data_IF_503663389512
#
_entry.id   IF_503663389512
#
_cell.length_a   1.000
_cell.length_b   1.000
_cell.length_c   1.000
_cell.angle_alpha   90.00
_cell.angle_beta   90.00
_cell.angle_gamma   90.00
#
_symmetry.space_group_name_H-M   'P 1'
#
loop_
_entity.id
_entity.type
_entity.pdbx_description
1 polymer ?
#
# COMPACT_ATOMS: atom_id res chain seq x y z
N UNK A 1 8.79 15.55 -3.88
CA UNK A 1 7.18 15.10 -3.46
C UNK A 1 6.43 16.17 -2.44
N UNK A 2 5.85 16.31 -2.33
CA UNK A 2 4.90 17.41 -1.39
C UNK A 2 3.69 16.71 -0.93
N UNK A 3 3.73 16.53 0.53
CA UNK A 3 2.45 16.44 1.30
C UNK A 3 1.97 16.90 1.77
N UNK A 4 0.57 17.48 1.63
CA UNK A 4 -0.13 18.66 2.28
C UNK A 4 -0.68 18.64 3.82
N UNK A 5 -0.60 19.45 5.07
CA UNK A 5 -1.02 19.63 6.05
C UNK A 5 -0.80 18.11 6.54
N UNK A 6 0.57 17.85 6.99
CA UNK A 6 1.28 16.76 7.55
C UNK A 6 1.62 17.26 9.15
N UNK A 7 1.94 16.57 9.77
CA UNK A 7 2.39 16.65 11.07
C UNK A 7 3.87 15.64 11.47
N UNK A 8 4.50 16.14 11.78
CA UNK A 8 5.61 15.71 12.33
C UNK A 8 5.60 14.14 12.98
N UNK A 9 5.93 13.03 12.88
CA UNK A 9 5.71 11.77 13.03
C UNK A 9 7.55 10.91 13.70
N UNK A 10 7.20 10.48 15.00
CA UNK A 10 8.37 9.17 15.25
C UNK A 10 8.33 8.14 14.26
N UNK A 11 9.29 7.35 14.21
CA UNK A 11 9.38 6.21 13.05
C UNK A 11 8.63 5.10 14.76
N UNK A 12 7.79 4.33 14.13
CA UNK A 12 6.76 3.03 15.13
C UNK A 12 8.11 1.92 15.85
N UNK A 13 8.99 1.74 15.05
CA UNK A 13 10.06 0.49 15.11
C UNK A 13 11.26 0.75 14.80
N UNK A 14 12.45 0.95 15.64
CA UNK A 14 13.53 0.60 14.93
C UNK A 14 14.11 1.90 14.15
N UNK A 15 15.60 1.53 13.28
CA UNK A 15 15.56 3.07 12.84
C UNK A 15 15.13 3.01 11.53
N UNK A 16 14.70 4.41 10.73
CA UNK A 16 14.73 4.43 9.52
C UNK A 16 15.65 4.62 8.87
N UNK A 17 15.76 4.13 7.22
CA UNK A 17 16.82 4.36 5.91
C UNK A 17 16.88 5.73 6.14
N UNK A 18 18.16 6.47 6.10
CA UNK A 18 18.81 7.74 6.38
C UNK A 18 17.37 9.00 5.55
N UNK A 19 17.10 8.49 4.51
CA UNK A 19 16.39 9.35 3.52
C UNK A 19 14.88 9.46 3.39
N UNK A 20 14.60 8.46 4.51
CA UNK A 20 12.78 7.86 4.54
C UNK A 20 12.77 8.94 5.95
N UNK A 21 11.21 10.01 5.26
CA UNK A 21 10.88 10.70 6.40
C UNK A 21 9.42 10.57 7.16
N UNK A 22 9.32 10.13 8.43
CA UNK A 22 7.66 9.87 8.73
C UNK A 22 6.99 11.28 9.03
N UNK A 23 5.93 10.95 8.71
CA UNK A 23 4.50 11.98 8.83
C UNK A 23 3.15 11.47 9.09
N UNK A 24 2.84 11.94 9.80
CA UNK A 24 1.32 11.97 10.11
C UNK A 24 0.44 12.89 9.02
N UNK A 25 -0.57 12.46 8.70
CA UNK A 25 -1.71 12.89 7.53
C UNK A 25 -3.15 12.86 8.36
N UNK A 26 -3.57 13.41 8.87
CA UNK A 26 -4.74 13.88 9.23
C UNK A 26 -6.02 13.65 8.06
N UNK A 27 -7.17 12.60 8.37
CA UNK A 27 -8.21 12.24 7.86
C UNK A 27 -9.63 11.91 8.36
N UNK A 28 -9.81 11.58 8.12
CA UNK A 28 -11.71 11.68 8.96
C UNK A 28 -11.69 10.62 9.67
N UNK A 29 -10.54 9.54 9.38
CA UNK A 29 -10.14 8.29 10.64
C UNK A 29 -9.80 8.97 11.95
N UNK A 30 -8.88 10.20 11.84
CA UNK A 30 -7.73 10.91 12.84
C UNK A 30 -6.17 11.04 12.02
N UNK A 31 -5.37 10.92 12.31
CA UNK A 31 -4.16 10.88 11.84
C UNK A 31 -3.68 9.41 11.53
N UNK A 32 -2.97 9.51 10.32
CA UNK A 32 -2.75 8.05 9.71
C UNK A 32 -1.31 8.43 9.28
N UNK A 33 -0.34 7.73 9.99
CA UNK A 33 0.78 7.61 9.98
C UNK A 33 1.72 6.94 8.53
N UNK A 34 2.43 7.60 7.91
CA UNK A 34 3.07 7.34 6.74
C UNK A 34 4.32 7.70 6.81
N UNK A 35 5.22 6.97 6.01
CA UNK A 35 6.79 6.96 5.58
C UNK A 35 6.80 7.24 3.87
N UNK A 36 7.94 8.17 4.16
CA UNK A 36 7.88 8.63 2.50
C UNK A 36 9.58 8.79 2.41
N UNK A 37 9.53 8.96 0.66
CA UNK A 37 11.41 8.94 0.39
C UNK A 37 10.89 9.87 -0.84
N UNK A 38 11.69 11.12 -1.07
CA UNK A 38 11.62 12.17 -2.13
C UNK A 38 13.08 11.75 -3.02
N UNK A 39 13.14 11.19 -4.07
CA UNK A 39 14.32 11.73 -5.05
C UNK A 39 15.10 12.46 -5.14
N UNK A 40 14.49 13.64 -4.77
CA UNK A 40 15.18 14.69 -4.64
C UNK A 40 15.81 15.36 -3.43
N UNK A 41 15.74 13.81 -2.63
CA UNK A 41 16.47 14.36 -1.14
C UNK A 41 18.04 13.37 -1.22
N UNK A 42 18.11 12.65 -2.11
CA UNK A 42 19.50 12.22 -2.08
C UNK A 42 20.46 13.08 -2.06
N UNK A 43 20.44 14.23 -1.21
CA UNK A 43 21.60 15.11 -1.09
C UNK A 43 21.51 16.51 -0.37
N UNK A 44 20.49 16.27 0.11
CA UNK A 44 19.70 17.72 0.96
C UNK A 44 18.96 17.12 2.20
N UNK A 45 19.42 18.12 3.28
CA UNK A 45 18.87 17.39 4.53
C UNK A 45 18.13 18.99 4.78
N UNK A 46 15.67 18.50 4.71
CA UNK A 46 15.55 19.68 5.03
C UNK A 46 16.08 20.36 6.48
N UNK A 47 16.09 21.60 6.19
CA UNK A 47 15.89 22.36 7.12
C UNK A 47 14.67 23.28 7.18
N UNK A 48 14.09 22.77 8.61
CA UNK A 48 12.92 22.90 9.16
C UNK A 48 12.54 24.40 9.19
N UNK A 49 12.03 25.28 7.99
CA UNK A 49 11.55 26.57 7.93
C UNK A 49 11.25 27.12 6.55
N UNK A 50 9.52 27.71 6.74
CA UNK A 50 8.96 28.79 5.37
C UNK A 50 8.02 27.63 4.78
N UNK A 51 6.95 27.87 5.54
CA UNK A 51 5.47 27.88 4.50
C UNK A 51 6.01 28.79 3.15
N UNK A 52 5.11 27.97 1.97
CA UNK A 52 4.85 29.02 0.86
C UNK A 52 6.06 29.27 -0.17
N UNK A 53 6.42 28.24 -0.90
CA UNK A 53 6.95 28.17 -2.56
C UNK A 53 5.89 27.82 -3.32
N UNK A 54 5.69 29.27 -4.43
CA UNK A 54 4.84 29.17 -5.50
C UNK A 54 5.94 28.12 -6.50
N UNK A 55 4.55 27.56 -6.70
CA UNK A 55 4.54 26.04 -8.05
C UNK A 55 5.47 27.31 -8.82
N UNK A 56 6.67 26.98 -9.44
CA UNK A 56 7.66 27.43 -10.21
C UNK A 56 6.83 26.84 -11.92
N UNK A 57 6.43 27.51 -12.89
CA UNK A 57 5.94 26.52 -13.75
C UNK A 57 7.46 26.23 -14.58
N UNK A 58 7.65 24.66 -15.48
CA UNK A 58 8.57 24.28 -15.51
C UNK A 58 9.06 25.03 -16.31
N UNK A 59 10.47 25.16 -16.61
CA UNK A 59 11.09 26.13 -18.01
C UNK A 59 11.46 25.13 -18.76
N UNK A 60 10.82 25.69 -20.15
CA UNK A 60 10.96 24.74 -21.26
C UNK A 60 12.11 24.24 -21.27
N UNK A 61 12.22 23.01 -21.55
CA UNK A 61 13.18 21.90 -21.30
C UNK A 61 13.93 20.98 -20.22
N UNK A 62 13.08 20.84 -19.30
CA UNK A 62 13.17 19.94 -18.01
C UNK A 62 12.43 19.00 -18.68
N UNK A 63 13.01 17.62 -18.34
CA UNK A 63 11.97 16.43 -18.13
C UNK A 63 10.65 16.90 -17.21
N UNK A 64 9.84 16.11 -17.29
CA UNK A 64 8.62 16.23 -16.16
C UNK A 64 9.55 15.47 -14.94
N UNK A 65 9.22 15.54 -13.64
CA UNK A 65 9.58 15.00 -12.79
C UNK A 65 8.92 14.13 -12.34
N UNK A 66 9.40 12.61 -12.28
CA UNK A 66 8.68 11.10 -12.12
C UNK A 66 7.20 11.46 -11.20
N UNK A 67 6.33 10.86 -11.41
CA UNK A 67 5.12 11.16 -10.72
C UNK A 67 5.08 10.08 -9.66
N UNK A 68 4.70 10.68 -8.44
CA UNK A 68 5.11 9.80 -7.03
C UNK A 68 4.08 8.76 -7.00
N UNK A 69 4.52 7.75 -6.07
CA UNK A 69 3.31 6.56 -5.63
C UNK A 69 3.02 6.40 -4.65
N UNK A 70 1.69 5.98 -4.83
CA UNK A 70 1.10 5.58 -2.96
C UNK A 70 0.84 4.13 -2.85
N UNK A 71 1.99 3.37 -1.60
CA UNK A 71 1.76 2.05 -1.80
C UNK A 71 1.15 1.76 -0.66
N UNK A 72 0.08 0.95 -0.11
CA UNK A 72 -1.05 0.32 0.88
C UNK A 72 -0.59 -1.42 1.27
N UNK A 73 -0.72 -1.16 2.41
CA UNK A 73 0.36 -2.42 3.06
C UNK A 73 -0.57 -3.14 2.91
N UNK A 74 -0.54 -4.59 3.39
CA UNK A 74 -1.60 -5.99 3.90
C UNK A 74 -2.09 -6.12 4.87
N UNK A 75 -2.93 -7.06 5.13
CA UNK A 75 -3.99 -7.22 5.83
C UNK A 75 -3.35 -7.13 7.15
N UNK A 76 -2.34 -7.71 7.53
CA UNK A 76 -1.12 -7.48 8.72
C UNK A 76 -0.34 -6.81 8.78
N UNK A 77 -0.22 -5.84 7.84
CA UNK A 77 0.92 -4.88 7.50
C UNK A 77 0.54 -3.47 8.31
N UNK A 78 1.82 -2.58 7.77
CA UNK A 78 1.90 -1.10 7.97
C UNK A 78 2.93 -0.69 7.03
N UNK A 79 2.99 0.41 7.03
CA UNK A 79 3.99 1.55 6.24
C UNK A 79 5.46 1.06 6.33
N UNK A 80 5.67 0.06 7.40
CA UNK A 80 7.15 -0.14 8.27
C UNK A 80 7.56 -2.02 6.98
N UNK A 81 6.06 -2.08 5.99
CA UNK A 81 6.38 -3.29 5.22
C UNK A 81 7.24 -2.86 3.57
N UNK A 82 6.90 -1.56 3.49
CA UNK A 82 7.49 -0.81 2.74
C UNK A 82 8.58 -0.05 3.06
N UNK A 83 8.60 0.20 4.27
CA UNK A 83 10.29 1.27 4.55
C UNK A 83 11.25 1.03 4.40
N UNK A 84 11.69 -0.51 4.25
CA UNK A 84 12.95 -0.54 3.74
C UNK A 84 13.42 -0.87 2.34
N UNK A 85 11.60 -1.12 1.58
CA UNK A 85 11.87 -0.95 0.22
C UNK A 85 11.94 0.71 -0.83
N UNK A 86 11.48 1.32 0.33
CA UNK A 86 11.74 2.74 -0.45
C UNK A 86 12.95 3.40 -1.06
N UNK A 87 13.98 3.00 -0.49
CA UNK A 87 15.44 3.42 -1.02
C UNK A 87 15.53 2.56 -2.67
N UNK A 88 15.11 1.71 -2.82
CA UNK A 88 15.13 0.64 -4.42
C UNK A 88 14.52 1.71 -5.41
N UNK A 89 13.14 2.20 -4.67
CA UNK A 89 12.21 3.05 -6.27
C UNK A 89 13.63 4.64 -5.73
N UNK A 90 13.65 5.17 -4.90
CA UNK A 90 13.95 6.21 -4.89
C UNK A 90 15.86 6.08 -5.88
N UNK A 91 16.50 5.08 -5.88
CA UNK A 91 17.30 4.53 -6.75
C UNK A 91 17.46 4.27 -8.43
N UNK A 92 16.43 4.28 -8.20
CA UNK A 92 15.69 4.47 -9.83
C UNK A 92 14.79 5.44 -10.08
N UNK A 93 14.98 6.76 -9.23
CA UNK A 93 14.63 7.91 -9.54
C UNK A 93 12.67 8.27 -9.00
N UNK A 94 12.25 7.36 -8.23
CA UNK A 94 10.80 7.26 -7.94
C UNK A 94 10.88 7.62 -6.26
N UNK A 95 9.98 8.72 -6.03
CA UNK A 95 9.69 9.24 -4.87
C UNK A 95 8.24 8.19 -4.47
N UNK A 96 8.04 7.92 -3.37
CA UNK A 96 7.05 6.93 -3.05
C UNK A 96 6.83 7.48 -1.25
N UNK A 97 5.23 7.34 -0.95
CA UNK A 97 5.06 6.97 -0.01
C UNK A 97 3.80 5.92 0.63
N UNK A 98 4.40 5.17 1.89
CA UNK A 98 3.40 4.05 2.38
C UNK A 98 2.90 4.67 3.41
N UNK A 99 1.75 4.38 3.85
CA UNK A 99 1.36 5.04 5.08
C UNK A 99 0.74 3.54 5.37
N UNK A 100 0.34 3.84 6.81
CA UNK A 100 -0.48 2.46 7.71
C UNK A 100 -1.87 3.31 7.86
N UNK A 101 -2.75 1.61 7.26
CA UNK A 101 -4.07 1.90 7.33
C UNK A 101 -4.89 2.43 8.53
N UNK A 102 -6.03 2.92 8.62
CA UNK A 102 -6.78 2.93 10.01
C UNK A 102 -7.10 1.52 11.08
N UNK A 103 -6.15 1.51 12.41
CA UNK A 103 -5.98 0.67 13.35
C UNK A 103 -4.45 -0.04 12.63
N UNK A 104 -4.10 -0.11 11.96
CA UNK A 104 -2.51 -0.65 11.81
C UNK A 104 -1.32 0.45 12.58
N UNK A 105 -0.79 -0.62 13.37
CA UNK A 105 0.41 -0.40 14.08
C UNK A 105 -0.15 1.19 14.53
N UNK A 106 0.86 1.99 14.21
CA UNK A 106 0.55 3.54 15.12
C UNK A 106 -0.43 4.64 14.62
N UNK A 107 -1.24 4.18 13.69
CA UNK A 107 -1.95 5.08 12.82
C UNK A 107 -3.38 4.78 13.73
N UNK A 108 -4.19 6.24 12.96
CA UNK A 108 -5.54 6.23 14.19
C UNK A 108 -6.29 4.91 14.22
N UNK A 109 -6.96 4.78 15.23
CA UNK A 109 -7.66 3.48 15.62
C UNK A 109 -9.38 3.79 16.27
N UNK A 110 -9.83 4.05 15.18
CA UNK A 110 -11.42 4.19 15.61
C UNK A 110 -12.10 3.22 16.69
N UNK A 111 -12.83 3.29 17.27
CA UNK A 111 -13.35 2.14 18.26
C UNK A 111 -14.42 1.41 17.52
N UNK A 112 -14.71 0.10 17.95
CA UNK A 112 -15.87 -0.41 16.70
C UNK A 112 -15.83 -1.05 15.42
N UNK A 113 -16.21 -2.60 15.37
CA UNK A 113 -15.73 -3.10 14.02
C UNK A 113 -16.89 -2.28 12.98
N UNK A 114 -17.43 -1.50 13.19
CA UNK A 114 -18.40 -0.36 12.14
C UNK A 114 -17.69 0.31 11.45
N UNK A 115 -16.57 0.94 12.25
CA UNK A 115 -15.48 1.84 11.32
C UNK A 115 -14.38 0.89 10.74
N UNK A 116 -14.72 -0.31 10.24
CA UNK A 116 -13.56 -0.77 9.45
C UNK A 116 -14.35 -1.84 8.17
N UNK A 117 -15.53 -0.99 7.48
CA UNK A 117 -15.71 -1.44 6.27
C UNK A 117 -14.80 -1.20 5.41
N UNK A 118 -14.92 -2.01 4.08
CA UNK A 118 -14.11 -1.24 2.99
C UNK A 118 -14.23 0.24 2.20
N UNK A 119 -15.32 0.74 2.65
CA UNK A 119 -15.66 2.20 2.20
C UNK A 119 -14.73 2.83 3.15
N UNK A 120 -14.74 2.24 4.18
CA UNK A 120 -13.87 3.17 5.03
C UNK A 120 -12.64 3.58 4.70
N UNK A 121 -11.93 2.48 4.48
CA UNK A 121 -10.35 2.10 4.10
C UNK A 121 -10.31 3.34 3.07
N UNK A 122 -10.85 2.63 1.64
CA UNK A 122 -11.17 3.17 0.21
C UNK A 122 -11.07 4.86 0.61
N UNK A 123 -12.32 5.54 1.66
CA UNK A 123 -12.28 6.73 1.88
C UNK A 123 -10.75 7.83 2.49
N UNK A 124 -10.41 6.65 3.46
CA UNK A 124 -8.71 6.83 3.63
C UNK A 124 -7.43 7.24 2.65
N UNK A 125 -7.52 6.17 2.03
CA UNK A 125 -6.64 5.95 1.33
C UNK A 125 -6.93 7.22 0.12
N UNK A 126 -8.17 7.74 -0.59
CA UNK A 126 -8.69 9.04 -1.80
C UNK A 126 -8.02 9.92 -0.69
N UNK A 127 -8.35 9.78 0.84
CA UNK A 127 -7.70 11.08 1.52
C UNK A 127 -5.96 11.19 1.51
N UNK A 128 -5.21 10.46 1.60
CA UNK A 128 -4.30 10.16 1.94
C UNK A 128 -3.34 10.35 0.42
N UNK A 129 -4.15 10.19 -0.38
CA UNK A 129 -3.99 10.05 -2.36
C UNK A 129 -4.31 11.64 -2.43
N UNK A 130 -4.99 12.31 -1.97
CA UNK A 130 -5.32 14.05 -2.32
C UNK A 130 -4.11 15.08 -1.44
N UNK A 131 -3.93 14.62 -0.23
CA UNK A 131 -2.97 14.96 0.63
C UNK A 131 -1.54 15.12 -0.32
N UNK A 132 -1.60 13.97 -1.33
CA UNK A 132 -0.10 14.00 -1.66
C UNK A 132 -0.55 14.38 -3.09
N UNK A 133 -0.98 15.14 -3.54
CA UNK A 133 -1.36 16.60 -3.96
C UNK A 133 -2.42 15.12 -5.76
N UNK A 134 -2.59 14.33 -5.14
CA UNK A 134 -3.33 13.61 -6.59
C UNK A 134 -4.50 14.47 -7.45
N UNK A 135 -5.30 15.56 -6.27
CA UNK A 135 -6.34 16.59 -7.30
C UNK A 135 -5.83 16.84 -8.28
N UNK A 136 -4.06 17.12 -8.44
CA UNK A 136 -3.40 18.12 -8.98
C UNK A 136 -3.05 17.77 -10.45
N UNK A 137 -2.42 16.35 -9.82
CA UNK A 137 -1.48 15.45 -10.53
C UNK A 137 -1.46 14.28 -9.71
N UNK A 138 -2.11 13.01 -10.58
CA UNK A 138 -2.60 11.92 -10.71
C UNK A 138 -1.33 11.34 -10.21
N UNK A 139 -1.35 10.48 -9.18
CA UNK A 139 -0.23 9.71 -8.32
C UNK A 139 -0.30 7.96 -9.03
N UNK A 140 0.96 7.49 -9.30
CA UNK A 140 0.79 5.43 -9.38
C UNK A 140 -0.01 5.34 -8.06
N UNK A 141 -0.78 3.96 -7.93
CA UNK A 141 -1.14 3.27 -6.65
C UNK A 141 -0.58 2.58 -6.88
N UNK A 142 0.07 1.55 -5.77
CA UNK A 142 -0.02 0.34 -5.42
C UNK A 142 -0.56 -0.47 -4.31
N UNK A 143 -1.54 -1.32 -4.44
CA UNK A 143 -1.97 -1.96 -3.80
C UNK A 143 -1.29 -3.43 -3.30
N UNK A 144 -0.64 -3.95 -2.11
CA UNK A 144 0.00 -5.28 -1.63
C UNK A 144 -1.37 -5.88 -0.86
N UNK A 145 -1.89 -7.04 -1.19
CA UNK A 145 -2.66 -7.73 -0.53
C UNK A 145 -3.82 -7.54 -0.23
N UNK A 146 -4.39 -7.07 0.83
CA UNK A 146 -5.37 -6.87 1.24
C UNK A 146 -5.20 -5.26 0.34
N UNK A 147 -4.35 -4.45 1.29
CA UNK A 147 -4.13 -3.01 0.46
C UNK A 147 -4.49 -3.19 -1.61
N UNK A 148 -3.93 -4.12 -2.02
CA UNK A 148 -4.44 -4.42 -3.68
C UNK A 148 -6.23 -4.56 -3.93
N UNK A 149 -7.28 -5.14 -2.63
CA UNK A 149 -8.49 -4.78 -2.53
C UNK A 149 -9.00 -3.71 -2.50
N UNK A 150 -7.50 -2.67 -1.56
CA UNK A 150 -8.15 -1.89 -1.21
C UNK A 150 -8.42 -0.66 -2.07
N UNK A 151 -7.15 -1.23 -3.09
CA UNK A 151 -6.74 -0.16 -4.42
C UNK A 151 -7.47 -0.16 -5.19
N UNK A 152 -8.09 -1.23 -5.47
CA UNK A 152 -8.83 -1.47 -7.18
C UNK A 152 -10.13 -1.21 -6.93
N UNK A 153 -10.76 -1.05 -5.57
CA UNK A 153 -12.10 -0.41 -5.10
C UNK A 153 -11.61 1.39 -5.09
N UNK A 154 -10.64 1.64 -4.79
CA UNK A 154 -10.48 3.33 -5.04
C UNK A 154 -10.36 3.81 -6.70
N UNK A 155 -9.53 2.64 -6.83
CA UNK A 155 -9.60 3.21 -8.34
C UNK A 155 -10.78 3.21 -9.41
N UNK A 156 -11.75 2.15 -9.03
CA UNK A 156 -13.50 2.69 -9.63
C UNK A 156 -13.73 3.87 -9.02
N UNK A 157 -13.45 4.13 -7.83
CA UNK A 157 -14.41 5.16 -7.07
C UNK A 157 -13.88 6.61 -7.33
N UNK A 158 -12.53 6.63 -7.53
CA UNK A 158 -11.83 7.95 -7.49
C UNK A 158 -10.99 8.15 -8.92
N UNK A 159 -11.23 7.77 -9.98
CA UNK A 159 -10.12 6.84 -10.98
C UNK A 159 -9.06 8.68 -11.35
N UNK A 160 -9.49 9.54 -11.67
CA UNK A 160 -8.89 10.63 -11.71
C UNK A 160 -7.65 11.24 -11.05
N UNK A 161 -7.43 10.68 -9.88
CA UNK A 161 -6.75 10.68 -8.47
C UNK A 161 -5.52 10.10 -9.14
N UNK A 162 -5.56 8.67 -9.79
CA UNK A 162 -4.56 8.19 -10.24
C UNK A 162 -4.04 7.98 -11.80
N UNK A 163 -2.53 7.70 -11.95
CA UNK A 163 -1.87 7.65 -12.93
C UNK A 163 -1.73 6.56 -13.69
N UNK A 164 -1.92 5.50 -12.80
CA UNK A 164 -1.86 3.91 -12.51
C UNK A 164 -2.05 3.07 -11.80
N UNK A 165 -2.45 1.78 -11.74
CA UNK A 165 -2.98 1.17 -10.97
C UNK A 165 -2.17 -0.03 -10.77
N UNK A 166 -1.27 -0.87 -9.35
CA UNK A 166 -0.58 -1.77 -9.65
C UNK A 166 -1.28 -2.81 -8.46
N UNK A 167 -1.88 -3.81 -8.97
CA UNK A 167 -2.17 -5.11 -8.18
C UNK A 167 -1.56 -5.83 -7.78
N UNK A 168 -0.46 -5.74 -6.83
CA UNK A 168 0.48 -6.69 -5.90
C UNK A 168 0.35 -7.91 -5.35
N UNK A 169 0.44 -8.95 -5.55
CA UNK A 169 0.12 -10.58 -5.06
C UNK A 169 -1.30 -10.30 -4.13
N UNK A 170 -2.19 -9.92 -4.89
CA UNK A 170 -3.54 -9.94 -4.75
C UNK A 170 -4.89 -10.07 -5.77
N UNK A 171 -6.09 -10.83 -5.68
CA UNK A 171 -6.79 -11.28 -6.31
C UNK A 171 -8.20 -10.58 -6.68
N UNK A 172 -9.20 -10.81 -7.48
CA UNK A 172 -10.30 -10.43 -7.96
C UNK A 172 -11.39 -10.23 -7.01
N UNK A 173 -10.73 -11.53 -6.07
CA UNK A 173 -11.86 -12.51 -5.64
C UNK A 173 -11.38 -13.17 -4.28
N UNK A 174 -12.14 -13.29 -3.36
CA UNK A 174 -11.36 -13.74 -2.19
C UNK A 174 -10.61 -15.33 -2.28
N UNK A 175 -9.77 -15.61 -1.55
CA UNK A 175 -8.46 -16.94 -2.14
C UNK A 175 -9.46 -17.57 -1.27
N UNK A 176 -9.65 -19.19 -1.93
CA UNK A 176 -10.21 -20.32 -1.37
C UNK A 176 -9.81 -20.40 0.05
N UNK A 177 -8.49 -20.55 0.34
CA UNK A 177 -8.27 -20.30 1.46
C UNK A 177 -8.71 -19.33 2.62
N UNK A 178 -8.78 -18.33 2.22
CA UNK A 178 -9.90 -17.45 3.03
C UNK A 178 -11.62 -17.52 3.12
N UNK A 179 -11.90 -18.33 2.41
CA UNK A 179 -13.36 -18.56 2.54
C UNK A 179 -13.51 -19.61 3.79
N UNK A 180 -12.78 -20.81 4.31
CA UNK A 180 -13.04 -21.71 5.11
C UNK A 180 -12.06 -21.80 6.41
N UNK A 181 -11.06 -20.63 6.13
CA UNK A 181 -10.27 -21.13 7.42
C UNK A 181 -10.45 -21.15 8.95
N UNK A 182 -9.68 -21.66 9.87
CA UNK A 182 -9.96 -21.74 11.13
C UNK A 182 -9.97 -20.34 11.49
N UNK A 183 -9.11 -19.42 11.02
CA UNK A 183 -9.45 -17.56 11.55
C UNK A 183 -10.61 -17.51 10.87
N UNK A 184 -11.54 -17.60 10.03
CA UNK A 184 -12.86 -17.08 9.95
C UNK A 184 -13.75 -18.38 11.37
N UNK A 185 -13.53 -19.36 11.87
CA UNK A 185 -13.98 -20.10 12.98
C UNK A 185 -13.80 -19.07 13.99
N UNK A 186 -12.44 -18.89 14.28
CA UNK A 186 -11.81 -18.19 15.20
C UNK A 186 -12.34 -16.97 15.55
N UNK A 187 -12.39 -16.44 14.38
CA UNK A 187 -13.00 -14.58 14.44
C UNK A 187 -14.66 -14.74 14.76
N UNK A 188 -15.43 -15.80 14.54
CA UNK A 188 -16.50 -15.70 14.48
C UNK A 188 -16.96 -16.45 16.16
N UNK A 189 -15.79 -17.20 16.53
CA UNK A 189 -15.99 -18.04 17.66
C UNK A 189 -15.65 -17.13 19.02
N UNK A 190 -14.08 -16.19 18.63
CA UNK A 190 -13.57 -15.03 19.54
C UNK A 190 -14.62 -14.26 20.21
N UNK A 191 -14.38 -14.43 21.30
CA UNK A 191 -15.47 -13.10 22.35
C UNK A 191 -14.09 -11.77 22.60
N UNK A 192 -13.00 -11.92 22.40
CA UNK A 192 -11.88 -10.90 22.28
C UNK A 192 -10.89 -11.00 21.37
N UNK A 193 -10.14 -10.13 20.54
CA UNK A 193 -9.41 -10.15 19.71
C UNK A 193 -7.69 -10.16 19.86
N UNK A 194 -7.36 -9.90 21.14
CA UNK A 194 -6.60 -10.23 21.79
C UNK A 194 -6.06 -11.53 21.18
N UNK A 195 -6.50 -12.38 21.20
CA UNK A 195 -6.57 -14.09 20.56
C UNK A 195 -6.26 -14.33 19.20
N UNK A 196 -6.52 -13.15 18.32
CA UNK A 196 -6.44 -13.43 16.86
C UNK A 196 -5.21 -12.81 16.97
N UNK A 197 -4.10 -11.50 17.53
CA UNK A 197 -3.17 -11.14 16.97
C UNK A 197 -2.42 -12.25 17.73
N UNK A 198 -2.10 -12.68 18.96
CA UNK A 198 -1.60 -14.25 19.32
C UNK A 198 -1.81 -15.02 18.64
N UNK A 199 -2.69 -15.75 17.84
CA UNK A 199 -2.48 -16.59 17.21
C UNK A 199 -2.24 -16.44 15.92
N UNK A 200 -1.96 -15.12 15.34
CA UNK A 200 -1.52 -14.59 14.13
C UNK A 200 -0.07 -14.77 14.67
N UNK A 201 0.49 -13.83 15.42
CA UNK A 201 2.29 -14.02 15.45
C UNK A 201 2.84 -15.22 15.88
N UNK A 202 2.04 -16.19 16.29
CA UNK A 202 2.21 -17.60 16.30
C UNK A 202 2.03 -18.44 15.25
N UNK A 203 1.79 -17.92 13.84
CA UNK A 203 1.48 -18.33 12.32
C UNK A 203 3.19 -17.85 12.19
N UNK A 204 3.32 -17.00 12.27
CA UNK A 204 4.20 -15.99 11.61
C UNK A 204 5.77 -16.05 12.40
N UNK A 205 6.06 -16.08 13.88
CA UNK A 205 7.05 -15.92 14.49
C UNK A 205 7.83 -17.67 14.44
N UNK A 206 8.87 -17.49 13.84
CA UNK A 206 9.67 -18.94 13.13
C UNK A 206 10.95 -17.98 12.08
N UNK A 207 11.72 -17.75 13.16
CA UNK A 207 13.01 -17.45 12.69
C UNK A 207 13.45 -16.22 11.61
N UNK A 208 12.55 -15.26 11.30
CA UNK A 208 12.69 -14.33 10.48
C UNK A 208 12.99 -13.15 11.61
N UNK A 209 13.88 -12.01 10.81
CA UNK A 209 14.75 -10.96 11.34
C UNK A 209 14.14 -9.77 12.07
N UNK A 210 12.55 -9.91 11.00
CA UNK A 210 11.54 -9.39 11.43
C UNK A 210 10.34 -9.71 12.30
N UNK A 211 10.45 -10.63 13.20
CA UNK A 211 9.76 -11.07 14.41
C UNK A 211 9.46 -10.04 15.49
N UNK A 212 10.22 -9.55 15.64
CA UNK A 212 10.42 -8.38 16.46
C UNK A 212 9.45 -7.09 16.27
N UNK A 213 9.34 -7.09 15.06
CA UNK A 213 8.71 -5.77 14.43
C UNK A 213 7.28 -6.36 13.96
N UNK A 214 7.18 -7.38 13.92
CA UNK A 214 5.87 -8.28 13.95
C UNK A 214 5.17 -8.45 14.97
N UNK A 215 5.79 -9.04 16.04
CA UNK A 215 5.24 -8.90 17.50
C UNK A 215 4.79 -7.57 17.90
N UNK A 216 5.83 -6.70 17.60
CA UNK A 216 5.43 -5.34 18.38
C UNK A 216 4.30 -4.50 17.81
N UNK A 217 3.87 -4.34 16.37
CA UNK A 217 3.17 -4.20 15.69
C UNK A 217 1.69 -4.57 15.67
N UNK A 218 1.96 -6.30 16.51
CA UNK A 218 0.46 -6.62 16.19
C UNK A 218 0.39 -6.74 17.98
N UNK A 219 0.88 -6.49 19.07
CA UNK A 219 0.17 -5.65 19.82
C UNK A 219 -0.50 -4.30 19.92
N UNK A 220 0.05 -3.54 19.30
CA UNK A 220 -0.73 -2.02 19.25
C UNK A 220 -1.70 -2.29 17.79
N UNK A 221 -1.56 -3.25 16.92
CA UNK A 221 -2.85 -3.03 15.77
C UNK A 221 -4.15 -3.27 16.52
N UNK A 222 -5.25 -2.50 15.97
CA UNK A 222 -6.31 -2.46 16.60
C UNK A 222 -7.14 -3.69 16.58
N UNK A 223 -7.80 -4.43 17.41
CA UNK A 223 -8.33 -5.65 17.26
C UNK A 223 -10.11 -5.62 16.15
N UNK A 224 -10.31 -4.47 16.41
CA UNK A 224 -11.45 -4.37 15.40
C UNK A 224 -11.30 -4.21 13.99
N UNK A 225 -9.91 -3.25 13.54
CA UNK A 225 -9.05 -3.27 12.54
C UNK A 225 -9.00 -4.65 11.77
N UNK A 226 -8.42 -5.43 12.37
CA UNK A 226 -7.99 -7.45 12.09
C UNK A 226 -9.68 -7.58 11.44
N UNK A 227 -10.34 -7.54 12.38
CA UNK A 227 -11.46 -8.21 12.34
C UNK A 227 -12.46 -7.38 11.43
N UNK A 228 -12.40 -6.25 10.98
CA UNK A 228 -13.44 -5.94 9.81
C UNK A 228 -12.34 -6.23 8.57
N UNK A 229 -11.06 -5.64 8.32
CA UNK A 229 -10.24 -6.82 7.48
C UNK A 229 -10.30 -8.48 7.16
N UNK A 230 -10.20 -8.70 7.80
CA UNK A 230 -10.39 -10.34 7.90
C UNK A 230 -12.44 -10.91 7.22
N UNK A 231 -13.05 -9.74 7.90
CA UNK A 231 -14.37 -9.63 7.00
C UNK A 231 -14.10 -9.09 5.64
N UNK A 232 -13.49 -8.48 5.02
CA UNK A 232 -13.62 -7.64 3.79
C UNK A 232 -13.10 -8.62 3.15
N UNK A 233 -11.84 -9.39 3.39
CA UNK A 233 -11.14 -10.74 2.75
C UNK A 233 -11.63 -11.76 2.16
N UNK A 234 -12.86 -12.06 3.32
CA UNK A 234 -13.67 -13.27 3.38
C UNK A 234 -14.82 -13.11 2.10
N UNK A 235 -15.36 -11.50 1.70
CA UNK A 235 -16.60 -11.03 0.86
C UNK A 235 -16.63 -10.34 0.29
N UNK A 236 -15.15 -9.72 -0.27
CA UNK A 236 -15.38 -8.28 -0.68
C UNK A 236 -15.41 -8.66 -2.71
N UNK A 237 -16.22 -7.87 -3.19
CA UNK A 237 -16.82 -7.73 -4.29
C UNK A 237 -16.02 -8.00 -5.50
N UNK A 238 -15.56 -8.68 -6.72
CA UNK A 238 -15.26 -8.23 -7.61
C UNK A 238 -15.53 -7.12 -8.33
N UNK A 239 -14.47 -6.25 -8.76
CA UNK A 239 -14.81 -4.73 -9.40
C UNK A 239 -13.88 -5.16 -10.52
N UNK A 240 -13.67 -6.16 -11.32
CA UNK A 240 -12.71 -6.07 -12.22
C UNK A 240 -13.27 -5.63 -13.64
N UNK A 241 -14.60 -5.78 -14.00
CA UNK A 241 -15.01 -4.64 -14.69
C UNK A 241 -15.25 -3.13 -15.19
N UNK A 242 -15.57 -2.56 -13.72
CA UNK A 242 -15.80 -1.22 -13.23
C UNK A 242 -14.42 -0.89 -13.25
N UNK A 243 -13.28 -1.68 -12.77
CA UNK A 243 -11.83 -1.44 -12.80
C UNK A 243 -10.94 -1.13 -14.84
N UNK A 244 -11.32 -1.93 -15.71
CA UNK A 244 -11.74 -1.81 -16.72
C UNK A 244 -11.86 -0.73 -17.28
N UNK A 245 -13.30 -0.57 -16.57
CA UNK A 245 -14.18 0.75 -17.63
C UNK A 245 -13.52 1.86 -17.11
N UNK A 246 -12.59 1.98 -15.68
CA UNK A 246 -12.30 3.39 -15.74
C UNK A 246 -11.17 3.73 -16.33
N UNK A 247 -10.31 2.93 -17.77
CA UNK A 247 -9.25 3.12 -18.29
C UNK A 247 -8.52 3.63 -17.75
N UNK A 248 -7.90 3.16 -16.36
CA UNK A 248 -6.38 3.05 -16.04
C UNK A 248 -5.69 2.17 -16.32
N UNK A 249 -4.51 2.39 -16.32
CA UNK A 249 -3.45 1.38 -16.71
C UNK A 249 -2.95 0.48 -15.45
N UNK A 250 -3.34 -1.07 -15.69
CA UNK A 250 -3.11 -1.44 -14.55
C UNK A 250 -2.01 -2.49 -14.58
N UNK A 251 -0.89 -2.57 -13.59
CA UNK A 251 0.38 -3.77 -13.54
C UNK A 251 -0.44 -4.44 -12.94
N UNK A 252 -0.08 -6.53 -12.99
CA UNK A 252 -0.72 -7.40 -11.94
C UNK A 252 0.59 -7.85 -11.81
N UNK A 253 0.96 -8.13 -10.57
CA UNK A 253 2.41 -8.70 -10.37
C UNK A 253 2.76 -9.11 -9.35
N UNK A 254 3.44 -10.36 -8.61
CA UNK A 254 3.35 -11.10 -7.89
C UNK A 254 4.81 -11.95 -7.85
N UNK A 255 5.22 -12.46 -6.59
CA UNK A 255 6.60 -13.30 -6.14
C UNK A 255 6.02 -14.66 -7.16
N UNK A 256 6.60 -15.04 -8.03
CA UNK A 256 6.77 -16.50 -8.24
C UNK A 256 6.22 -17.76 -7.38
N UNK A 257 6.56 -17.64 -6.22
CA UNK A 257 6.26 -18.59 -4.98
C UNK A 257 5.05 -18.06 -3.96
N UNK A 258 4.27 -17.09 -4.62
CA UNK A 258 3.36 -16.52 -3.79
C UNK A 258 1.75 -17.24 -3.93
N UNK A 259 1.63 -17.88 -3.01
CA UNK A 259 0.48 -19.16 -3.05
C UNK A 259 -0.54 -18.50 -2.13
N UNK A 260 -0.64 -17.69 -1.89
CA UNK A 260 -2.34 -16.99 -1.71
C UNK A 260 -3.34 -16.59 -2.42
N UNK A 261 -3.05 -16.15 -3.47
CA UNK A 261 -3.65 -16.35 -4.73
C UNK A 261 -3.03 -17.37 -6.01
N UNK A 262 -3.67 -18.16 -6.37
CA UNK A 262 -3.58 -19.03 -7.64
C UNK A 262 -2.75 -18.27 -8.53
N UNK A 263 -2.04 -18.39 -8.99
CA UNK A 263 -1.08 -17.69 -10.82
C UNK A 263 -1.74 -17.45 -11.68
N UNK A 264 -3.20 -18.62 -11.71
CA UNK A 264 -3.98 -18.54 -12.63
C UNK A 264 -4.94 -17.73 -12.84
N UNK A 265 -5.32 -17.47 -11.39
CA UNK A 265 -6.59 -16.15 -11.52
C UNK A 265 -5.72 -14.58 -11.64
N UNK A 266 -4.51 -14.82 -11.12
CA UNK A 266 -3.58 -13.58 -11.66
C UNK A 266 -3.43 -13.16 -13.76
N UNK A 267 -3.79 -14.49 -13.97
CA UNK A 267 -3.51 -14.11 -15.54
C UNK A 267 -4.58 -14.29 -15.74
N UNK A 268 -5.76 -14.51 -15.24
CA UNK A 268 -7.36 -14.57 -15.99
C UNK A 268 -7.70 -13.27 -16.06
N UNK A 269 -7.20 -12.21 -14.40
CA UNK A 269 -7.72 -11.10 -14.43
C UNK A 269 -7.19 -10.04 -15.14
N UNK A 270 -5.37 -10.33 -15.79
CA UNK A 270 -4.93 -9.59 -16.35
C UNK A 270 -5.39 -9.78 -17.70
N UNK A 271 -5.85 -10.49 -18.54
CA UNK A 271 -6.61 -10.74 -19.68
C UNK A 271 -7.36 -9.79 -19.48
N UNK A 272 -8.53 -10.42 -18.48
CA UNK A 272 -9.87 -9.64 -18.51
C UNK A 272 -9.74 -7.88 -18.92
N UNK A 273 -8.60 -7.43 -17.67
CA UNK A 273 -8.14 -6.22 -17.52
C UNK A 273 -7.56 -5.69 -18.76
N UNK A 274 -6.52 -6.16 -19.58
CA UNK A 274 -5.72 -5.71 -20.59
C UNK A 274 -4.62 -5.38 -20.27
N UNK A 275 -4.55 -5.91 -18.83
CA UNK A 275 -3.25 -5.58 -17.86
C UNK A 275 -1.93 -5.82 -18.13
N UNK A 276 -0.86 -5.28 -17.78
CA UNK A 276 0.44 -5.68 -18.01
C UNK A 276 0.45 -6.82 -16.69
N UNK A 277 1.48 -7.55 -16.85
CA UNK A 277 1.65 -9.06 -16.44
C UNK A 277 2.97 -9.18 -16.16
N UNK A 278 3.36 -9.23 -14.69
CA UNK A 278 5.08 -9.24 -14.43
C UNK A 278 5.01 -10.51 -13.14
N UNK A 279 6.24 -11.63 -13.36
CA UNK A 279 6.30 -12.19 -12.18
C UNK A 279 7.99 -11.69 -11.80
N UNK A 280 7.63 -11.53 -10.21
CA UNK A 280 9.07 -11.16 -9.34
C UNK A 280 9.82 -12.61 -9.18
N UNK A 281 10.88 -12.60 -9.78
CA UNK A 281 12.26 -13.92 -9.08
C UNK A 281 12.41 -14.25 -7.88
N UNK A 282 12.45 -15.29 -7.47
CA UNK A 282 13.08 -15.49 -6.09
C UNK A 282 12.69 -14.80 -5.24
N UNK A 283 10.84 -14.71 -5.54
CA UNK A 283 10.11 -13.86 -4.23
C UNK A 283 9.25 -14.56 -3.92
N UNK A 284 8.16 -14.49 -2.90
CA UNK A 284 6.40 -15.24 -2.75
C UNK A 284 5.51 -14.08 -2.53
N UNK A 285 4.57 -13.92 -1.05
CA UNK A 285 4.01 -13.21 -0.79
C UNK A 285 4.29 -12.14 -0.93
N UNK A 286 5.37 -11.35 -0.52
CA UNK A 286 6.38 -10.10 0.27
C UNK A 286 7.33 -9.76 -0.82
N UNK A 287 7.16 -10.16 -1.82
CA UNK A 287 8.60 -9.71 -3.08
C UNK A 287 9.09 -8.17 -2.45
N UNK A 288 8.35 -6.64 -2.03
CA UNK A 288 9.11 -5.86 -1.92
C UNK A 288 10.12 -6.22 -0.20
N UNK A 289 10.06 -7.14 0.49
CA UNK A 289 10.60 -7.46 1.82
C UNK A 289 11.51 -8.96 0.82
N UNK A 290 11.25 -10.02 0.10
CA UNK A 290 11.50 -10.85 -0.55
C UNK A 290 13.16 -10.64 -1.57
N UNK A 291 12.57 -9.74 -2.52
CA UNK A 291 13.09 -9.65 -3.67
C UNK A 291 12.86 -7.93 -3.85
N UNK A 292 13.30 -7.13 -3.19
CA UNK A 292 13.29 -5.40 -3.60
C UNK A 292 13.39 -5.25 -4.19
N UNK A 293 14.84 -5.42 -4.99
CA UNK A 293 15.51 -4.79 -6.11
C UNK A 293 14.21 -4.92 -7.63
N UNK A 294 14.59 -6.26 -7.63
CA UNK A 294 13.26 -6.87 -8.89
C UNK A 294 11.91 -6.33 -9.11
N UNK A 295 11.35 -6.02 -7.80
CA UNK A 295 10.23 -5.75 -7.41
C UNK A 295 10.27 -3.94 -8.31
N UNK A 296 11.20 -3.44 -7.44
CA UNK A 296 11.49 -2.22 -7.81
C UNK A 296 11.64 -1.79 -9.40
N UNK A 297 12.31 -2.64 -9.84
CA UNK A 297 12.48 -2.85 -11.89
C UNK A 297 11.35 -2.60 -12.11
N UNK A 298 10.46 -3.78 -11.92
CA UNK A 298 9.26 -4.02 -12.48
C UNK A 298 8.26 -2.76 -12.44
N UNK A 299 8.38 -2.40 -11.25
CA UNK A 299 7.43 -0.81 -11.00
C UNK A 299 8.13 0.01 -11.56
N UNK A 300 9.02 0.40 -11.62
CA UNK A 300 9.78 1.62 -12.05
C UNK A 300 9.65 1.83 -13.81
N UNK A 301 10.00 0.58 -14.76
CA UNK A 301 9.74 0.30 -15.57
C UNK A 301 8.26 0.24 -16.19
N UNK A 302 7.37 -0.28 -15.38
CA UNK A 302 5.97 0.10 -15.73
C UNK A 302 5.49 1.80 -15.72
N UNK A 303 5.98 2.27 -14.97
CA UNK A 303 5.63 3.69 -14.03
C UNK A 303 6.42 4.88 -15.24
N UNK A 304 7.36 4.30 -15.99
CA UNK A 304 7.97 5.23 -17.35
C UNK A 304 7.12 4.93 -18.41
N UNK A 305 6.64 3.34 -18.57
CA UNK A 305 6.22 3.76 -19.88
C UNK A 305 4.80 4.22 -19.75
N UNK A 306 4.38 4.36 -18.56
CA UNK A 306 3.23 5.11 -18.74
C UNK A 306 3.37 6.69 -18.79
N UNK A 307 4.23 7.15 -18.07
CA UNK A 307 4.34 8.29 -18.14
C UNK A 307 5.01 9.00 -19.58
N UNK A 308 5.07 8.08 -20.78
CA UNK A 308 5.86 8.35 -21.67
C UNK A 308 4.64 7.75 -22.68
N UNK A 309 3.87 7.65 -21.96
CA UNK A 309 1.97 7.36 -22.94
C UNK A 309 2.54 5.95 -23.85
N UNK A 310 3.22 5.25 -23.19
CA UNK A 310 3.04 3.70 -23.75
C UNK A 310 2.30 2.73 -23.01
N UNK A 311 1.23 2.33 -23.45
CA UNK A 311 0.53 1.38 -22.58
C UNK A 311 0.60 -0.14 -23.23
#
# INVERSE_FOLDING_TARGET
MQIHGVVPQAPFVGELPQEVTCVGIPTSAGVLTAAFIDEAVAGIVPKAESALEVHEVPHAGQQPEPVPALLVPGFTGSKEDFTPFLPYLAERGRSACAYSQRGQADSAAPKGVENYRLADFVGDLIEVARAMGASVRPIHLLGHSFGGVIARQAAVVAPELFRSVTLFSTGPRPPEAMRWTPLRQRLLSSTTGKKLSAWYISQFLSSDPRDELIAERAMVTSEDSLMGAAFILARYPDVSLPLRQSGLPVLITHGVGDTVWPEQMHREEAALLGARYEVVSDAKHSAQLENPAALADVLAAFWADIEAGRN
#
